data_IF_360582518551
#
_entry.id   IF_360582518551
#
_cell.length_a   1.000
_cell.length_b   1.000
_cell.length_c   1.000
_cell.angle_alpha   90.00
_cell.angle_beta   90.00
_cell.angle_gamma   90.00
#
_symmetry.space_group_name_H-M   'P 1'
#
loop_
_entity.id
_entity.type
_entity.pdbx_description
1 polymer ?
#
# COMPACT_ATOMS: atom_id res chain seq x y z
N UNK A 1 10.49 28.21 41.47
CA UNK A 1 9.79 26.65 40.79
C UNK A 1 8.63 26.82 41.30
N UNK A 2 7.80 26.68 40.57
CA UNK A 2 5.97 26.74 40.91
C UNK A 2 5.90 25.29 41.48
N UNK A 3 5.30 24.57 42.58
CA UNK A 3 5.48 23.43 42.83
C UNK A 3 3.72 23.39 42.70
N UNK A 4 3.00 22.55 42.15
CA UNK A 4 1.70 22.40 42.68
C UNK A 4 1.40 21.04 43.13
N UNK A 5 0.53 20.69 43.90
CA UNK A 5 0.29 19.34 44.56
C UNK A 5 -0.94 19.32 43.92
N UNK A 6 -1.19 17.83 43.25
CA UNK A 6 -2.53 17.33 43.54
C UNK A 6 -3.46 16.82 44.36
N UNK A 7 -4.53 16.59 44.16
CA UNK A 7 -5.31 16.29 45.06
C UNK A 7 -5.04 14.45 45.73
N UNK A 8 -5.46 13.70 47.02
CA UNK A 8 -4.91 12.96 46.99
C UNK A 8 -6.00 11.49 46.20
N UNK A 9 -5.41 10.39 45.97
CA UNK A 9 -6.21 9.23 45.39
C UNK A 9 -6.24 8.29 46.53
N UNK A 10 -7.31 7.73 46.73
CA UNK A 10 -7.33 6.45 47.60
C UNK A 10 -7.71 4.83 46.36
N UNK A 11 -7.23 3.99 46.71
CA UNK A 11 -7.67 3.12 46.03
C UNK A 11 -9.29 2.63 46.21
N UNK A 12 -9.92 2.05 44.88
CA UNK A 12 -9.24 1.33 43.87
C UNK A 12 -8.93 2.71 42.65
N UNK A 13 -9.17 4.03 43.21
CA UNK A 13 -8.50 4.92 42.02
C UNK A 13 -7.06 4.66 41.90
N UNK A 14 -6.58 4.50 40.43
CA UNK A 14 -5.10 4.97 40.01
C UNK A 14 -4.83 5.28 39.13
N UNK A 15 -5.84 6.44 38.68
CA UNK A 15 -5.55 7.52 37.99
C UNK A 15 -6.01 8.91 38.35
N UNK A 16 -5.04 9.80 38.30
CA UNK A 16 -5.44 11.35 38.20
C UNK A 16 -4.97 12.31 36.72
N UNK A 17 -6.17 13.13 36.62
CA UNK A 17 -6.18 13.99 35.81
C UNK A 17 -5.73 15.29 36.03
N UNK A 18 -4.23 15.97 36.03
CA UNK A 18 -3.50 17.43 35.55
C UNK A 18 -4.02 18.05 34.97
N UNK A 19 -5.09 19.45 35.23
CA UNK A 19 -5.56 20.01 34.31
C UNK A 19 -5.06 21.71 34.72
N UNK A 20 -5.19 22.60 33.42
CA UNK A 20 -4.39 23.77 33.85
C UNK A 20 -2.81 24.03 33.50
N UNK A 21 -2.19 22.57 33.24
CA UNK A 21 -1.12 22.83 32.57
C UNK A 21 -0.91 23.62 31.27
N UNK A 22 0.74 24.34 31.08
CA UNK A 22 0.57 25.11 30.34
C UNK A 22 1.04 24.24 29.25
N UNK A 23 0.32 24.72 27.89
CA UNK A 23 0.89 23.82 26.05
C UNK A 23 2.29 24.26 26.24
N UNK A 24 2.91 23.07 25.15
CA UNK A 24 4.64 23.16 25.12
C UNK A 24 5.33 23.23 25.73
N UNK A 25 5.03 22.77 27.78
CA UNK A 25 5.99 23.21 28.80
C UNK A 25 6.25 21.79 28.85
N UNK A 26 7.70 21.54 29.63
CA UNK A 26 8.53 20.12 30.19
C UNK A 26 7.74 20.12 31.21
N UNK A 27 7.13 19.66 32.30
CA UNK A 27 6.88 19.57 33.57
C UNK A 27 7.84 18.51 34.19
N UNK A 28 8.21 18.35 35.66
CA UNK A 28 8.21 17.68 36.42
C UNK A 28 7.61 16.85 37.45
N UNK A 29 7.18 15.33 37.10
CA UNK A 29 5.62 14.72 38.03
C UNK A 29 6.80 13.97 39.15
N UNK A 30 5.84 14.23 40.18
CA UNK A 30 6.46 13.05 41.30
C UNK A 30 5.46 12.40 41.77
N UNK A 31 5.36 10.97 42.31
CA UNK A 31 4.09 10.92 42.97
C UNK A 31 4.40 10.45 44.30
N UNK A 32 3.79 10.11 45.14
CA UNK A 32 3.62 10.24 46.04
C UNK A 32 2.79 8.86 46.96
N UNK A 33 3.19 7.74 47.31
CA UNK A 33 2.14 7.12 48.41
C UNK A 33 2.44 7.16 49.81
N UNK A 34 1.61 7.55 50.38
CA UNK A 34 0.96 7.62 51.69
C UNK A 34 0.22 6.00 52.15
N UNK A 35 0.83 5.34 53.06
CA UNK A 35 0.48 4.29 54.28
C UNK A 35 0.54 4.53 56.03
N UNK A 36 -0.37 5.31 55.89
CA UNK A 36 -0.28 5.61 57.18
C UNK A 36 0.03 6.76 57.55
N UNK A 37 1.59 6.44 58.62
CA UNK A 37 2.72 7.63 58.81
C UNK A 37 3.85 7.32 57.69
N UNK A 38 4.02 6.15 57.17
CA UNK A 38 4.93 5.80 55.52
C UNK A 38 4.60 6.80 54.86
N UNK A 39 5.86 7.48 54.09
CA UNK A 39 5.65 7.75 52.70
C UNK A 39 6.36 7.83 51.60
N UNK A 40 6.45 7.45 50.63
CA UNK A 40 7.27 7.20 49.96
C UNK A 40 7.15 7.51 48.04
N UNK A 41 8.37 8.24 47.79
CA UNK A 41 8.06 8.95 46.47
C UNK A 41 8.77 8.14 45.71
N UNK A 42 7.97 8.58 44.53
CA UNK A 42 8.38 7.97 42.92
C UNK A 42 9.68 8.56 42.34
N UNK A 43 9.89 7.91 41.80
CA UNK A 43 11.25 8.45 40.31
C UNK A 43 10.19 10.02 39.97
N UNK A 44 11.33 10.64 39.79
CA UNK A 44 10.74 12.18 38.99
C UNK A 44 10.80 11.86 37.31
N UNK A 45 9.49 11.80 36.82
CA UNK A 45 8.58 11.26 35.65
C UNK A 45 8.35 12.90 34.87
N UNK A 46 9.44 13.16 33.39
CA UNK A 46 9.57 14.25 32.72
C UNK A 46 8.44 14.05 31.61
N UNK A 47 7.42 15.03 31.70
CA UNK A 47 6.38 14.73 30.44
C UNK A 47 6.36 16.29 29.99
N UNK A 48 6.21 16.53 28.52
CA UNK A 48 5.89 17.24 27.82
C UNK A 48 4.60 17.52 27.84
N UNK A 49 3.40 18.63 27.63
CA UNK A 49 2.54 18.76 27.62
C UNK A 49 2.41 18.88 25.90
N UNK A 50 1.58 18.35 24.99
CA UNK A 50 0.83 18.39 23.70
C UNK A 50 0.99 20.23 24.14
N UNK A 51 1.40 20.44 22.47
CA UNK A 51 0.72 21.81 22.24
C UNK A 51 -0.20 21.29 20.79
N UNK A 52 -0.89 22.28 20.84
CA UNK A 52 -2.40 22.16 19.84
C UNK A 52 -1.66 22.60 18.44
N UNK A 53 -0.51 22.98 18.31
CA UNK A 53 0.34 23.78 17.21
C UNK A 53 1.22 22.44 16.39
N UNK A 54 1.50 21.39 17.27
CA UNK A 54 2.43 20.57 16.58
C UNK A 54 1.83 19.70 16.74
N UNK A 55 0.19 19.20 17.35
CA UNK A 55 -0.43 18.13 16.88
C UNK A 55 -1.01 18.26 15.41
N UNK A 56 -1.18 19.42 15.29
CA UNK A 56 -1.49 19.76 13.81
C UNK A 56 0.32 18.98 12.64
N UNK A 57 1.30 19.58 13.26
CA UNK A 57 2.50 19.64 12.50
C UNK A 57 2.65 18.15 12.29
N UNK A 58 2.56 17.29 13.57
CA UNK A 58 3.08 16.08 13.58
C UNK A 58 1.76 14.85 13.15
N UNK A 59 1.00 15.57 12.85
CA UNK A 59 -0.63 15.30 11.76
C UNK A 59 -0.34 14.92 10.40
N UNK A 60 -0.07 16.08 10.02
CA UNK A 60 0.36 16.67 8.62
C UNK A 60 1.54 16.14 8.28
N UNK A 61 3.15 15.64 9.19
CA UNK A 61 4.33 14.83 8.44
C UNK A 61 3.57 13.16 8.31
N UNK A 62 2.82 13.09 9.42
CA UNK A 62 2.33 10.96 9.25
C UNK A 62 1.31 11.34 8.09
N UNK A 63 0.35 12.26 7.70
CA UNK A 63 -0.52 12.38 6.49
C UNK A 63 0.36 12.39 5.30
N UNK A 64 0.81 13.07 5.23
CA UNK A 64 2.24 13.12 4.32
C UNK A 64 2.52 11.98 3.75
N UNK A 65 3.10 11.55 4.91
CA UNK A 65 4.02 10.23 4.94
C UNK A 65 2.88 8.89 4.41
N UNK A 66 1.82 8.69 4.57
CA UNK A 66 1.03 8.04 4.00
C UNK A 66 0.15 8.36 2.32
N UNK A 67 0.28 9.16 2.30
CA UNK A 67 0.01 9.98 1.45
C UNK A 67 1.00 9.55 -0.30
N UNK A 68 1.88 8.90 -0.01
CA UNK A 68 2.86 8.79 -0.64
C UNK A 68 3.04 7.40 -1.05
N UNK A 69 3.06 6.98 0.17
CA UNK A 69 2.32 5.20 0.00
C UNK A 69 1.66 4.88 -0.85
N UNK A 70 0.27 5.13 -0.99
CA UNK A 70 -0.93 5.07 -1.31
C UNK A 70 -0.85 5.66 -3.04
N UNK A 71 -0.17 6.23 -2.92
CA UNK A 71 0.44 7.25 -4.55
C UNK A 71 1.15 5.68 -5.27
N UNK A 72 2.18 5.29 -4.36
CA UNK A 72 3.17 4.15 -4.79
C UNK A 72 2.64 2.69 -5.51
N UNK A 73 1.62 2.41 -4.22
CA UNK A 73 0.49 1.28 -4.17
C UNK A 73 -0.11 1.40 -5.37
N UNK A 74 -0.72 2.14 -5.58
CA UNK A 74 -1.57 3.21 -6.79
C UNK A 74 -0.80 2.53 -8.27
N UNK A 75 0.62 3.45 -8.20
CA UNK A 75 1.26 3.08 -9.57
C UNK A 75 1.82 1.71 -9.76
N UNK A 76 1.87 0.94 -8.79
CA UNK A 76 2.11 -0.41 -9.07
C UNK A 76 0.73 -1.30 -9.43
N UNK A 77 -0.15 -1.00 -8.98
CA UNK A 77 -1.32 -1.53 -9.22
C UNK A 77 -1.40 -1.77 -11.19
N UNK A 78 -1.71 0.12 -11.68
CA UNK A 78 -1.63 0.37 -12.80
C UNK A 78 -0.88 -0.27 -13.53
N UNK A 79 0.23 -0.43 -13.17
CA UNK A 79 1.38 -1.15 -14.30
C UNK A 79 1.26 -2.37 -14.21
N UNK A 80 0.68 -3.09 -13.23
CA UNK A 80 0.58 -4.89 -13.40
C UNK A 80 -0.77 -4.71 -14.06
N UNK A 81 -1.82 -3.82 -13.61
CA UNK A 81 -3.08 -4.24 -14.44
C UNK A 81 -2.95 -3.72 -16.06
N UNK A 82 -1.99 -3.13 -16.40
CA UNK A 82 -1.58 -2.67 -17.98
C UNK A 82 -0.60 -3.78 -18.69
N UNK A 83 0.09 -4.04 -17.68
CA UNK A 83 0.38 -5.50 -18.17
C UNK A 83 -0.05 -6.80 -18.48
N UNK A 84 -1.21 -6.83 -17.83
CA UNK A 84 -2.54 -8.05 -17.64
C UNK A 84 -3.14 -7.74 -18.72
N UNK A 85 -3.56 -6.21 -19.03
CA UNK A 85 -4.32 -6.10 -20.24
C UNK A 85 -3.56 -6.28 -21.62
N UNK A 86 -2.61 -6.19 -21.36
CA UNK A 86 -1.67 -6.32 -23.02
C UNK A 86 -1.47 -7.55 -23.27
N UNK A 87 -0.60 -8.04 -22.28
CA UNK A 87 -0.38 -9.36 -22.25
C UNK A 87 -1.45 -10.26 -22.54
N UNK A 88 -2.70 -10.12 -22.27
CA UNK A 88 -3.68 -10.71 -22.24
C UNK A 88 -4.68 -10.10 -24.13
N UNK A 89 -4.22 -9.33 -24.20
CA UNK A 89 -4.27 -8.85 -25.73
C UNK A 89 -3.47 -9.50 -26.71
N UNK A 90 -2.60 -9.30 -26.52
CA UNK A 90 -1.62 -10.13 -27.12
C UNK A 90 -1.66 -11.71 -27.20
N UNK A 91 -2.25 -12.70 -26.08
CA UNK A 91 -2.32 -14.02 -25.96
C UNK A 91 -3.37 -14.23 -26.39
N UNK A 92 -4.58 -13.50 -26.98
CA UNK A 92 -5.78 -13.54 -27.23
C UNK A 92 -5.43 -13.15 -28.79
N UNK A 93 -4.49 -12.28 -29.51
CA UNK A 93 -4.20 -12.53 -30.79
C UNK A 93 -3.56 -13.67 -31.16
N UNK A 94 -2.53 -13.80 -29.75
CA UNK A 94 -1.69 -15.15 -30.75
C UNK A 94 -2.70 -16.63 -31.19
N UNK A 95 -3.82 -16.66 -29.96
CA UNK A 95 -4.98 -17.72 -30.88
C UNK A 95 -5.76 -17.23 -32.18
N UNK A 96 -5.85 -16.53 -32.71
CA UNK A 96 -6.51 -15.55 -33.91
C UNK A 96 -5.61 -15.81 -35.13
N UNK A 97 -4.29 -16.12 -35.35
CA UNK A 97 -3.13 -16.25 -35.72
C UNK A 97 -2.82 -17.68 -36.21
N UNK A 98 -3.69 -18.65 -35.46
CA UNK A 98 -3.25 -19.76 -35.98
C UNK A 98 -4.29 -20.65 -36.40
N UNK A 99 -5.39 -20.14 -37.21
CA UNK A 99 -6.35 -20.38 -37.74
C UNK A 99 -6.23 -19.98 -39.42
N UNK A 100 -5.62 -18.08 -39.40
CA UNK A 100 -5.58 -18.07 -40.67
C UNK A 100 -3.69 -17.91 -41.42
N UNK A 101 -2.65 -18.83 -40.16
CA UNK A 101 -1.79 -19.86 -40.94
C UNK A 101 -2.22 -21.02 -41.75
N UNK A 102 -2.94 -21.73 -40.92
CA UNK A 102 -3.68 -22.76 -41.63
C UNK A 102 -4.06 -22.48 -42.74
N UNK A 103 -5.00 -21.49 -43.08
CA UNK A 103 -5.71 -20.76 -44.40
C UNK A 103 -4.55 -20.56 -45.09
N UNK A 104 -3.75 -19.78 -44.96
CA UNK A 104 -2.49 -19.67 -45.63
C UNK A 104 -1.74 -20.76 -46.34
N UNK A 105 -1.57 -22.14 -45.29
CA UNK A 105 -0.69 -22.93 -45.64
C UNK A 105 -1.70 -23.91 -46.67
N UNK A 106 -3.04 -23.47 -46.54
CA UNK A 106 -3.80 -24.94 -46.80
C UNK A 106 -3.95 -24.62 -48.43
N UNK A 107 -4.13 -22.37 -48.29
CA UNK A 107 -4.30 -21.91 -49.65
C UNK A 107 -3.22 -22.03 -50.72
N UNK A 108 -2.12 -21.96 -50.06
CA UNK A 108 -0.65 -22.43 -50.72
C UNK A 108 -0.31 -23.46 -51.60
N UNK A 109 -1.00 -24.98 -50.75
CA UNK A 109 -0.99 -26.26 -51.32
C UNK A 109 -2.00 -26.56 -52.13
N UNK A 110 -3.32 -26.27 -52.21
CA UNK A 110 -4.24 -26.44 -53.25
C UNK A 110 -3.68 -25.24 -53.94
N UNK A 111 -3.28 -24.13 -54.36
CA UNK A 111 -2.62 -23.52 -55.66
C UNK A 111 -1.75 -24.03 -56.45
N UNK A 112 -0.38 -24.64 -55.35
CA UNK A 112 0.22 -25.98 -56.01
C UNK A 112 -0.24 -27.10 -56.37
N UNK A 113 -1.63 -27.72 -55.41
CA UNK A 113 -2.22 -29.16 -56.33
C UNK A 113 -2.98 -29.04 -57.49
N UNK A 114 -3.71 -27.88 -57.82
CA UNK A 114 -4.40 -27.46 -58.83
C UNK A 114 -3.27 -26.88 -60.25
N UNK A 115 -1.96 -26.50 -59.83
CA UNK A 115 -1.11 -26.16 -60.64
C UNK A 115 -0.32 -27.46 -61.78
N UNK A 116 -0.02 -28.41 -60.54
CA UNK A 116 0.43 -29.95 -60.88
C UNK A 116 -0.74 -30.88 -61.16
N UNK A 117 -2.12 -30.46 -60.99
CA UNK A 117 -2.74 -31.30 -61.99
C UNK A 117 -3.13 -30.84 -63.38
N UNK A 118 -3.14 -29.26 -63.33
CA UNK A 118 -3.48 -28.73 -64.87
C UNK A 118 -1.95 -29.07 -65.39
N UNK A 119 -0.82 -29.03 -64.91
CA UNK A 119 0.47 -29.84 -65.77
C UNK A 119 0.02 -31.22 -66.11
N UNK A 120 -0.79 -32.42 -65.46
CA UNK A 120 -0.70 -33.10 -66.14
C UNK A 120 -1.75 -33.34 -67.02
N UNK A 121 -2.98 -32.60 -66.87
CA UNK A 121 -3.79 -32.31 -68.32
C UNK A 121 -2.92 -32.19 -69.57
N UNK A 122 -2.16 -31.06 -69.20
CA UNK A 122 -1.58 -30.69 -70.47
C UNK A 122 -0.29 -31.27 -71.28
N UNK A 123 0.40 -32.28 -69.95
CA UNK A 123 1.55 -32.82 -70.45
C UNK A 123 1.33 -34.35 -70.39
N UNK A 124 0.77 -34.63 -69.93
CA UNK A 124 -0.46 -36.65 -69.35
C UNK A 124 -0.94 -37.27 -70.29
N UNK A 125 -0.86 -36.86 -71.68
CA UNK A 125 -0.85 -38.51 -72.61
C UNK A 125 0.25 -38.50 -73.72
N UNK A 126 1.41 -38.87 -73.58
CA UNK A 126 2.04 -39.83 -74.77
C UNK A 126 2.15 -41.04 -74.09
N UNK A 127 1.57 -41.91 -75.27
CA UNK A 127 2.16 -43.43 -75.17
C UNK A 127 3.18 -44.07 -74.76
#
# INVERSE_FOLDING_TARGET
MEYSESPMIYLPHTRLTITGLREGSKYQLSGVSKDGNRMSYSQPLFVTTLNRENVSHLNQESLRNAAWFVAVLCAVAIALLSILITCCCEERRGGNYSVRRKEMEIGHQLENEEERQFLEYQYGYKS
#
